data_IF_916432190193
#
_entry.id   IF_916432190193
#
_cell.length_a   1.000
_cell.length_b   1.000
_cell.length_c   1.000
_cell.angle_alpha   90.00
_cell.angle_beta   90.00
_cell.angle_gamma   90.00
#
_symmetry.space_group_name_H-M   'P 1'
#
loop_
_entity.id
_entity.type
_entity.pdbx_description
1 polymer ?
#
# COMPACT_ATOMS: atom_id res chain seq x y z
N UNK A 1 7.94 -33.72 -22.13
CA UNK A 1 7.72 -32.08 -21.55
C UNK A 1 6.38 -31.46 -22.13
N UNK A 2 5.59 -31.13 -21.46
CA UNK A 2 4.50 -30.30 -21.59
C UNK A 2 4.94 -28.87 -21.37
N UNK A 3 4.65 -28.10 -22.82
CA UNK A 3 4.78 -26.90 -22.76
C UNK A 3 4.24 -25.98 -21.81
N UNK A 4 3.83 -25.51 -20.90
CA UNK A 4 2.61 -25.24 -20.38
C UNK A 4 2.52 -23.83 -21.50
N UNK A 5 1.12 -23.88 -21.54
CA UNK A 5 0.43 -22.81 -22.86
C UNK A 5 1.13 -21.70 -21.57
N UNK A 6 1.16 -20.38 -22.78
CA UNK A 6 1.50 -18.87 -22.38
C UNK A 6 0.11 -18.87 -21.55
N UNK A 7 0.46 -18.20 -20.08
CA UNK A 7 -0.99 -17.34 -19.97
C UNK A 7 -1.07 -16.62 -20.19
N UNK A 8 -2.24 -16.34 -20.05
CA UNK A 8 -3.42 -15.07 -21.81
C UNK A 8 -2.64 -13.86 -21.16
N UNK A 9 -2.08 -13.21 -21.86
CA UNK A 9 -1.47 -11.90 -21.65
C UNK A 9 -2.82 -10.46 -20.85
N UNK A 10 -2.58 -10.33 -19.93
CA UNK A 10 -3.66 -9.34 -19.28
C UNK A 10 -3.53 -8.11 -20.31
N UNK A 11 -5.23 -7.79 -20.08
CA UNK A 11 -5.10 -6.51 -20.75
C UNK A 11 -5.27 -5.02 -19.96
N UNK A 12 -5.30 -5.11 -18.95
CA UNK A 12 -5.00 -4.14 -17.96
C UNK A 12 -4.40 -5.12 -16.47
N UNK A 13 -3.71 -3.94 -16.04
CA UNK A 13 -2.54 -4.34 -14.77
C UNK A 13 -4.18 -4.30 -13.49
N UNK A 14 -4.15 -4.42 -12.17
CA UNK A 14 -2.03 -4.57 -11.43
C UNK A 14 -1.27 -5.81 -12.19
N UNK A 15 0.11 -5.20 -12.40
CA UNK A 15 0.83 -6.34 -13.56
C UNK A 15 1.82 -7.24 -12.68
N UNK A 16 2.05 -8.14 -12.80
CA UNK A 16 3.38 -8.91 -12.12
C UNK A 16 4.55 -8.58 -13.24
N UNK A 17 5.90 -8.17 -12.20
CA UNK A 17 6.83 -7.87 -12.70
C UNK A 17 7.65 -8.53 -13.74
N UNK A 18 7.01 -10.01 -13.80
CA UNK A 18 7.99 -10.45 -14.80
C UNK A 18 6.66 -10.81 -16.11
N UNK A 19 5.73 -10.32 -15.97
CA UNK A 19 5.47 -9.83 -17.43
C UNK A 19 5.21 -8.79 -18.11
N UNK A 20 4.74 -8.53 -19.79
CA UNK A 20 5.14 -7.54 -20.67
C UNK A 20 4.20 -6.22 -19.65
N UNK A 21 4.43 -5.64 -19.50
CA UNK A 21 3.73 -3.98 -18.65
C UNK A 21 4.03 -2.93 -19.50
N UNK A 22 2.92 -2.00 -19.47
CA UNK A 22 3.68 -0.34 -20.36
C UNK A 22 4.92 0.13 -18.74
N UNK A 23 5.72 0.81 -19.92
CA UNK A 23 6.55 1.75 -19.27
C UNK A 23 6.45 2.89 -19.14
N UNK A 24 6.04 3.20 -17.56
CA UNK A 24 5.79 4.55 -16.96
C UNK A 24 6.83 4.55 -15.84
N UNK A 25 6.86 6.27 -15.59
CA UNK A 25 7.94 6.55 -14.10
C UNK A 25 6.81 5.73 -12.77
N UNK A 26 7.32 5.35 -12.28
CA UNK A 26 6.86 4.40 -11.05
C UNK A 26 7.87 4.99 -9.69
N UNK A 27 7.45 5.05 -8.84
CA UNK A 27 7.96 5.02 -7.44
C UNK A 27 8.49 3.14 -6.90
N UNK A 28 9.69 2.56 -6.93
CA UNK A 28 10.36 1.35 -6.83
C UNK A 28 10.18 1.07 -5.11
N UNK A 29 9.12 0.38 -4.51
CA UNK A 29 9.47 0.21 -3.12
C UNK A 29 9.77 -1.09 -3.08
N UNK A 30 10.54 -1.70 -4.15
CA UNK A 30 10.76 -3.37 -4.02
C UNK A 30 9.65 -4.34 -3.94
N UNK A 31 8.60 -4.39 -3.47
CA UNK A 31 7.42 -5.41 -3.65
C UNK A 31 6.65 -4.95 -4.30
N UNK A 32 6.29 -3.26 -4.85
CA UNK A 32 5.70 -2.97 -5.73
C UNK A 32 5.93 -1.65 -6.04
N UNK A 33 6.10 -1.58 -7.67
CA UNK A 33 6.33 -0.57 -8.18
C UNK A 33 5.19 0.65 -8.39
N UNK A 34 4.43 2.00 -7.91
CA UNK A 34 3.72 2.31 -7.86
C UNK A 34 3.64 3.85 -8.87
N UNK A 35 2.65 4.29 -9.58
CA UNK A 35 2.76 4.80 -10.46
C UNK A 35 2.75 6.61 -10.51
N UNK A 36 3.84 7.26 -11.01
CA UNK A 36 4.41 8.97 -10.56
C UNK A 36 2.89 9.57 -10.93
N UNK A 37 1.63 9.70 -10.17
CA UNK A 37 0.73 10.77 -11.08
C UNK A 37 0.92 12.03 -10.27
N UNK A 38 0.65 13.24 -10.90
CA UNK A 38 -0.05 14.66 -10.68
C UNK A 38 -0.92 14.73 -9.52
N UNK A 39 -0.41 15.48 -8.50
CA UNK A 39 -1.63 15.97 -7.49
C UNK A 39 -1.66 14.68 -6.71
N UNK A 40 -0.85 13.75 -6.93
CA UNK A 40 -1.01 12.15 -5.84
C UNK A 40 0.85 12.00 -5.01
N UNK A 41 0.27 12.24 -3.41
CA UNK A 41 1.53 11.81 -2.82
C UNK A 41 1.39 10.36 -1.85
N UNK A 42 2.34 9.73 -2.30
CA UNK A 42 2.97 8.51 -1.48
C UNK A 42 3.63 8.53 -0.55
N UNK A 43 3.28 7.65 0.40
CA UNK A 43 3.31 7.81 1.75
C UNK A 43 3.79 5.64 1.67
N UNK A 44 4.45 5.45 2.58
CA UNK A 44 4.43 4.18 3.02
C UNK A 44 3.89 3.76 4.53
N UNK A 45 3.11 3.08 4.58
CA UNK A 45 2.43 2.27 5.78
C UNK A 45 3.80 1.31 6.73
N UNK A 46 3.99 1.45 7.80
CA UNK A 46 5.24 0.57 8.32
C UNK A 46 4.50 0.08 9.71
N UNK A 47 4.47 -1.29 10.05
CA UNK A 47 4.23 -2.08 11.10
C UNK A 47 5.55 -2.71 11.91
N UNK A 48 5.93 -2.25 12.75
CA UNK A 48 7.00 -2.54 13.64
C UNK A 48 8.34 -2.01 12.89
N UNK A 49 9.27 -2.79 12.59
CA UNK A 49 10.25 -2.36 11.48
C UNK A 49 10.38 -2.14 10.39
N UNK A 50 8.67 -3.09 9.38
CA UNK A 50 8.86 -3.36 8.13
C UNK A 50 7.93 -2.36 7.44
N UNK A 51 8.33 -2.16 6.71
CA UNK A 51 7.49 -1.42 5.02
C UNK A 51 6.47 -2.40 4.99
N UNK A 52 4.87 -2.57 5.13
CA UNK A 52 4.18 -3.50 4.82
C UNK A 52 3.26 -2.81 3.62
N UNK A 53 3.44 -1.77 3.71
CA UNK A 53 2.10 -1.24 2.40
C UNK A 53 2.05 0.17 1.94
N UNK A 54 1.91 0.69 1.02
CA UNK A 54 1.78 2.07 0.82
C UNK A 54 0.52 2.80 0.78
N UNK A 55 0.60 4.23 0.78
CA UNK A 55 -0.87 4.84 0.90
C UNK A 55 -0.52 5.97 -0.11
N UNK A 56 -1.57 6.38 -1.17
CA UNK A 56 -1.79 7.56 -2.36
C UNK A 56 -2.96 8.54 -1.58
N UNK A 57 -1.89 9.57 -1.38
CA UNK A 57 -3.40 10.99 -0.87
C UNK A 57 -3.53 11.17 -2.08
N UNK A 58 -4.52 12.10 -2.10
CA UNK A 58 -5.11 13.18 -3.63
C UNK A 58 -6.34 13.80 -3.19
N UNK A 59 -6.13 15.16 -2.64
CA UNK A 59 -7.51 15.55 -2.05
C UNK A 59 -8.22 14.53 -1.24
N UNK A 60 -9.56 15.02 -0.61
CA UNK A 60 -10.33 14.37 0.04
C UNK A 60 -10.42 12.89 -0.12
N UNK A 61 -9.39 11.85 -0.96
CA UNK A 61 -9.12 10.41 -0.97
C UNK A 61 -7.77 9.92 -0.77
N UNK A 62 -8.15 8.61 -0.16
CA UNK A 62 -6.55 7.95 -0.36
C UNK A 62 -6.93 6.82 -0.95
N UNK A 63 -6.13 5.83 -1.49
CA UNK A 63 -5.91 4.68 -1.73
C UNK A 63 -4.76 3.76 -0.89
N UNK A 64 -5.11 3.11 0.08
CA UNK A 64 -3.89 2.01 1.03
C UNK A 64 -3.94 0.73 -0.25
N UNK A 65 -2.74 0.27 -0.53
CA UNK A 65 -2.09 -0.35 -1.04
C UNK A 65 -1.39 -1.61 -0.49
N UNK A 66 -1.45 -2.96 -0.44
CA UNK A 66 -0.63 -4.13 0.38
C UNK A 66 -0.52 -5.18 -0.89
N UNK A 67 0.25 -5.60 -1.09
CA UNK A 67 0.85 -6.75 -1.35
C UNK A 67 0.99 -8.28 -0.76
N UNK A 68 0.48 -9.23 -0.98
CA UNK A 68 0.69 -10.52 -0.24
C UNK A 68 1.07 -11.89 -1.24
N UNK A 69 1.82 -12.65 -0.45
CA UNK A 69 1.99 -14.03 -1.14
C UNK A 69 0.67 -14.59 -1.17
N UNK A 70 0.10 -15.30 -2.71
CA UNK A 70 -0.75 -15.85 -3.02
C UNK A 70 -0.47 -17.46 -3.14
N UNK A 71 -1.50 -18.28 -3.19
CA UNK A 71 -0.67 -19.64 -3.74
C UNK A 71 -0.79 -19.76 -5.61
N UNK A 72 0.19 -20.65 -5.60
CA UNK A 72 0.02 -20.59 -7.37
C UNK A 72 -1.12 -21.54 -8.64
N UNK A 73 -2.03 -21.88 -7.70
CA UNK A 73 -3.04 -22.98 -8.28
C UNK A 73 -4.38 -22.01 -8.29
N UNK A 74 -4.97 -21.21 -7.74
CA UNK A 74 -5.73 -20.46 -6.39
C UNK A 74 -5.53 -18.99 -6.34
N UNK A 75 -6.07 -18.02 -6.48
CA UNK A 75 -6.77 -16.30 -5.99
C UNK A 75 -7.34 -16.94 -4.49
N UNK A 76 -6.67 -16.00 -4.03
CA UNK A 76 -7.13 -15.74 -2.27
C UNK A 76 -8.50 -14.59 -2.18
N UNK A 77 -8.77 -13.68 -2.79
CA UNK A 77 -9.43 -12.67 -2.28
C UNK A 77 -10.86 -13.46 -2.32
N UNK A 78 -11.72 -14.09 -2.65
CA UNK A 78 -13.03 -14.39 -2.06
C UNK A 78 -12.54 -14.63 -0.76
N UNK A 79 -11.78 -15.40 -0.29
CA UNK A 79 -11.53 -15.53 1.16
C UNK A 79 -11.32 -14.58 2.11
N UNK A 80 -10.38 -13.48 1.46
CA UNK A 80 -9.93 -12.42 2.39
C UNK A 80 -11.16 -11.27 2.29
N UNK A 81 -12.06 -11.61 1.05
CA UNK A 81 -13.18 -10.54 0.90
C UNK A 81 -14.32 -11.18 2.15
N UNK A 82 -14.09 -12.08 2.37
CA UNK A 82 -15.42 -12.94 3.37
C UNK A 82 -14.66 -12.62 4.83
N UNK A 83 -13.30 -12.65 5.07
CA UNK A 83 -12.60 -11.76 6.57
C UNK A 83 -12.74 -10.50 6.64
N UNK A 84 -12.82 -9.44 5.59
CA UNK A 84 -12.86 -8.25 5.67
C UNK A 84 -14.27 -8.08 6.03
N UNK A 85 -15.52 -8.47 5.37
CA UNK A 85 -16.89 -8.65 5.84
C UNK A 85 -17.08 -8.56 7.19
N UNK A 86 -16.39 -9.52 7.82
CA UNK A 86 -16.80 -9.65 9.28
C UNK A 86 -16.28 -8.69 9.82
N UNK A 87 -14.86 -8.51 9.60
CA UNK A 87 -14.12 -7.18 10.47
C UNK A 87 -14.37 -5.89 10.13
N UNK A 88 -15.51 -5.60 9.37
CA UNK A 88 -15.85 -4.29 9.19
C UNK A 88 -17.29 -4.18 9.79
N UNK A 89 -18.19 -6.05 10.04
CA UNK A 89 -19.02 -5.52 10.44
C UNK A 89 -18.96 -5.92 12.14
N UNK A 90 -17.79 -6.47 12.50
CA UNK A 90 -17.44 -6.68 13.94
C UNK A 90 -16.88 -4.72 14.69
N UNK A 91 -16.63 -4.13 13.70
CA UNK A 91 -16.65 -2.88 14.26
C UNK A 91 -17.65 -1.80 13.61
N UNK A 92 -18.79 -2.44 13.49
CA UNK A 92 -20.20 -1.59 13.65
C UNK A 92 -20.26 -0.89 11.96
N UNK A 93 -19.37 -1.47 11.33
CA UNK A 93 -19.47 -0.86 9.97
C UNK A 93 -20.71 -1.51 9.24
N UNK A 94 -20.69 -1.21 7.60
CA UNK A 94 -21.67 -1.86 6.95
C UNK A 94 -20.76 -2.00 5.34
N UNK A 95 -21.13 -3.68 4.94
CA UNK A 95 -20.24 -3.18 3.39
C UNK A 95 -21.25 -4.49 2.94
N UNK A 96 -21.55 -4.23 1.63
CA UNK A 96 -22.02 -4.85 0.81
C UNK A 96 -21.29 -5.69 -0.67
N UNK A 97 -21.29 -6.66 -1.25
CA UNK A 97 -20.40 -6.76 -2.13
C UNK A 97 -21.25 -6.20 -3.50
N UNK A 98 -20.54 -5.79 -4.79
CA UNK A 98 -20.98 -5.19 -5.93
C UNK A 98 -19.80 -5.13 -6.77
N UNK A 99 -20.18 -5.55 -8.26
CA UNK A 99 -19.53 -6.08 -9.46
C UNK A 99 -18.86 -3.96 -9.04
N UNK A 100 -17.61 -3.67 -9.11
CA UNK A 100 -16.52 -3.42 -9.76
C UNK A 100 -15.49 -3.48 -10.84
N UNK A 101 -14.29 -3.01 -11.35
CA UNK A 101 -13.77 -2.53 -12.43
C UNK A 101 -12.65 -3.59 -12.14
N UNK A 102 -12.25 -4.23 -11.09
CA UNK A 102 -11.23 -5.45 -10.71
C UNK A 102 -12.28 -6.55 -10.07
N UNK A 103 -13.51 -7.14 -10.85
CA UNK A 103 -14.62 -7.62 -10.21
C UNK A 103 -15.57 -7.36 -8.79
N UNK A 104 -15.61 -8.35 -8.34
CA UNK A 104 -16.74 -8.11 -6.86
C UNK A 104 -15.66 -7.54 -6.07
N UNK A 105 -16.49 -6.37 -5.60
CA UNK A 105 -15.41 -5.57 -4.36
C UNK A 105 -16.54 -5.46 -3.26
N UNK A 106 -16.03 -5.05 -2.13
CA UNK A 106 -16.82 -5.07 -1.10
C UNK A 106 -16.77 -3.55 -0.99
N UNK A 107 -18.44 -2.80 -0.98
CA UNK A 107 -18.20 -1.27 -0.49
C UNK A 107 -19.21 -0.98 0.73
N UNK A 108 -18.92 -0.25 1.46
CA UNK A 108 -19.84 0.71 2.74
C UNK A 108 -19.28 1.64 3.30
N UNK A 109 -19.69 1.99 4.77
CA UNK A 109 -19.26 2.52 5.21
C UNK A 109 -18.51 2.04 6.36
N UNK A 110 -17.30 2.51 7.25
CA UNK A 110 -16.76 2.27 8.50
C UNK A 110 -16.90 3.72 9.47
N UNK A 111 -17.07 2.89 10.93
CA UNK A 111 -16.75 4.21 11.78
C UNK A 111 -15.19 4.87 11.85
N UNK A 112 -15.03 6.22 12.08
CA UNK A 112 -13.90 6.69 12.12
C UNK A 112 -13.86 7.34 13.23
N UNK A 113 -13.08 7.47 14.24
CA UNK A 113 -13.30 8.07 15.56
C UNK A 113 -13.17 9.54 15.01
N UNK A 114 -14.09 10.79 15.53
CA UNK A 114 -14.31 11.95 15.59
C UNK A 114 -14.73 12.23 14.02
N UNK A 115 -14.50 11.36 13.44
CA UNK A 115 -15.13 11.69 12.06
C UNK A 115 -16.66 11.05 11.64
N UNK A 116 -17.11 10.36 12.22
CA UNK A 116 -18.21 9.59 11.93
C UNK A 116 -18.22 8.48 10.77
N UNK A 117 -19.55 8.12 10.25
CA UNK A 117 -19.59 7.10 9.13
C UNK A 117 -18.36 7.66 7.93
N UNK A 118 -17.33 7.11 7.53
CA UNK A 118 -16.54 7.38 6.10
C UNK A 118 -16.84 6.42 5.26
N UNK A 119 -16.93 6.69 4.16
CA UNK A 119 -17.34 5.50 2.82
C UNK A 119 -15.92 4.92 2.49
N UNK A 120 -16.04 3.52 2.31
CA UNK A 120 -14.95 2.93 1.95
C UNK A 120 -14.96 1.52 1.11
N UNK A 121 -14.18 1.44 -0.03
CA UNK A 121 -13.93 0.02 -1.00
C UNK A 121 -13.22 -0.39 -1.20
N UNK A 122 -13.00 -1.78 -0.72
CA UNK A 122 -11.87 -2.87 -0.78
C UNK A 122 -12.04 -3.56 -2.06
N UNK A 123 -10.86 -3.46 -2.88
CA UNK A 123 -10.50 -4.49 -4.04
C UNK A 123 -9.84 -5.02 -3.58
N UNK A 124 -9.75 -6.36 -4.54
CA UNK A 124 -8.69 -7.41 -4.30
C UNK A 124 -8.31 -7.57 -5.99
N UNK A 125 -7.67 -8.12 -5.93
CA UNK A 125 -6.51 -8.64 -7.59
C UNK A 125 -5.38 -10.03 -7.15
N UNK A 126 -6.37 -10.91 -7.75
CA UNK A 126 -5.54 -12.25 -7.93
C UNK A 126 -4.25 -12.28 -9.19
N UNK A 127 -2.84 -12.47 -8.58
CA UNK A 127 -1.68 -12.47 -9.88
C UNK A 127 -0.91 -13.83 -9.22
N UNK A 128 -0.06 -13.90 -10.35
CA UNK A 128 0.88 -14.99 -10.49
C UNK A 128 1.35 -14.95 -8.92
N UNK A 129 1.19 -15.63 -7.98
CA UNK A 129 2.09 -16.12 -6.61
C UNK A 129 1.54 -14.76 -5.47
N UNK A 130 0.55 -13.96 -6.02
CA UNK A 130 0.11 -12.48 -5.18
C UNK A 130 -0.62 -12.44 -5.27
N UNK A 131 -1.34 -11.44 -4.36
CA UNK A 131 -2.81 -10.75 -4.39
C UNK A 131 -2.62 -9.76 -3.81
N UNK A 132 -3.15 -8.48 -4.44
CA UNK A 132 -2.99 -7.08 -4.57
C UNK A 132 -4.32 -6.55 -3.63
N UNK A 133 -4.08 -6.16 -2.68
CA UNK A 133 -5.72 -5.60 -1.49
C UNK A 133 -5.20 -4.07 -1.69
N UNK A 134 -6.41 -2.91 -2.36
CA UNK A 134 -6.33 -1.77 -2.17
C UNK A 134 -7.79 -1.53 -1.52
N UNK A 135 -7.77 -0.48 -1.03
CA UNK A 135 -9.15 0.01 -0.03
C UNK A 135 -8.77 1.38 -0.97
N UNK A 136 -10.49 1.79 -1.24
CA UNK A 136 -10.75 3.41 -1.39
C UNK A 136 -11.46 3.92 -0.22
N UNK A 137 -10.87 5.11 0.21
CA UNK A 137 -11.20 5.45 1.34
C UNK A 137 -11.62 7.40 0.63
N UNK A 138 -12.27 8.02 1.34
CA UNK A 138 -12.60 9.02 0.86
C UNK A 138 -14.12 9.15 0.07
N UNK A 139 -14.02 10.97 -0.67
CA UNK A 139 -15.01 10.84 -2.00
C UNK A 139 -15.04 9.99 -2.74
N UNK A 140 -13.56 9.69 -3.02
CA UNK A 140 -13.32 8.31 -4.30
C UNK A 140 -13.79 6.95 -3.68
N UNK A 141 -14.38 6.48 -2.44
CA UNK A 141 -15.06 5.57 -2.19
C UNK A 141 -16.55 6.06 -2.76
N UNK A 142 -16.89 7.28 -2.47
CA UNK A 142 -18.90 7.64 -2.62
C UNK A 142 -18.85 7.89 -3.83
N UNK A 143 -17.85 8.72 -4.69
CA UNK A 143 -18.22 8.83 -6.17
C UNK A 143 -17.07 8.18 -7.12
N UNK A 144 -18.00 7.76 -8.40
CA UNK A 144 -17.03 6.96 -9.27
C UNK A 144 -16.12 8.10 -9.84
N UNK A 145 -16.71 9.05 -10.38
CA UNK A 145 -15.90 10.10 -11.11
C UNK A 145 -14.25 10.24 -10.22
N UNK A 146 -15.23 10.25 -9.09
CA UNK A 146 -13.27 10.62 -8.47
C UNK A 146 -12.61 9.09 -7.64
N UNK A 147 -13.29 8.47 -8.11
CA UNK A 147 -12.35 6.85 -8.00
C UNK A 147 -11.94 6.69 -9.37
N UNK A 148 -12.04 6.80 -10.10
CA UNK A 148 -11.75 6.66 -11.44
C UNK A 148 -10.06 6.47 -11.44
N UNK A 149 -9.70 7.82 -11.40
CA UNK A 149 -8.04 8.31 -10.96
C UNK A 149 -7.29 7.02 -10.53
N UNK A 150 -8.03 6.96 -9.41
CA UNK A 150 -7.36 6.13 -7.99
C UNK A 150 -7.78 4.75 -8.79
N UNK A 151 -8.43 3.84 -9.32
CA UNK A 151 -8.68 2.98 -10.10
C UNK A 151 -7.39 2.45 -11.45
N UNK A 152 -7.28 4.22 -12.16
CA UNK A 152 -6.57 4.14 -13.00
C UNK A 152 -5.14 3.71 -12.36
N UNK A 153 -4.84 4.27 -11.42
CA UNK A 153 -3.50 3.72 -10.60
C UNK A 153 -3.52 2.55 -10.00
N UNK A 154 -4.08 1.47 -9.67
CA UNK A 154 -4.23 0.15 -9.23
C UNK A 154 -4.10 -0.68 -10.66
N UNK A 155 -4.62 0.06 -11.74
CA UNK A 155 -4.36 -0.65 -12.70
C UNK A 155 -2.63 -0.64 -13.45
N UNK A 156 -2.29 0.42 -13.21
CA UNK A 156 -0.47 1.13 -13.15
C UNK A 156 0.12 0.38 -12.50
N UNK A 157 -0.42 -0.21 -11.32
CA UNK A 157 0.75 -1.11 -10.28
C UNK A 157 1.37 -2.15 -10.80
N UNK A 158 2.99 -2.14 -10.46
CA UNK A 158 3.56 -3.48 -10.60
C UNK A 158 4.16 -3.97 -9.29
N UNK A 159 3.28 -5.40 -9.32
CA UNK A 159 4.01 -6.14 -8.23
C UNK A 159 5.24 -7.06 -8.15
N UNK A 160 5.95 -7.04 -7.34
CA UNK A 160 7.23 -7.70 -7.35
C UNK A 160 7.37 -8.69 -6.42
N UNK A 161 6.79 -9.61 -6.82
CA UNK A 161 6.93 -10.99 -5.71
C UNK A 161 8.19 -11.69 -5.44
N UNK A 162 9.24 -11.45 -6.16
CA UNK A 162 10.48 -12.52 -6.45
C UNK A 162 10.55 -13.93 -6.15
N UNK A 163 10.95 -14.65 -6.05
CA UNK A 163 11.37 -16.17 -5.90
C UNK A 163 11.41 -16.62 -4.89
N UNK A 164 10.85 -16.12 -3.78
CA UNK A 164 11.52 -16.36 -2.41
C UNK A 164 10.61 -17.22 -1.71
N UNK A 165 10.56 -18.57 -1.34
CA UNK A 165 9.56 -19.07 -0.61
C UNK A 165 9.10 -18.25 0.61
N UNK A 166 7.34 -18.14 0.38
CA UNK A 166 6.47 -17.44 1.40
C UNK A 166 5.82 -17.91 1.79
N UNK A 167 5.06 -17.98 2.98
CA UNK A 167 3.62 -18.36 3.51
C UNK A 167 2.24 -17.45 2.29
N UNK A 168 1.52 -18.53 2.62
CA UNK A 168 -0.22 -17.59 1.89
C UNK A 168 -0.54 -16.67 2.91
N UNK A 169 -0.83 -15.58 2.67
CA UNK A 169 -1.05 -14.50 2.87
C UNK A 169 -0.03 -13.57 3.77
N UNK A 170 1.35 -14.02 3.57
CA UNK A 170 2.33 -13.05 3.74
C UNK A 170 2.35 -12.01 3.29
N UNK A 171 2.27 -10.90 4.29
CA UNK A 171 2.81 -9.18 3.35
C UNK A 171 4.16 -9.24 2.67
N UNK A 172 4.09 -9.28 1.03
CA UNK A 172 5.43 -8.80 0.17
C UNK A 172 5.69 -7.63 1.19
N UNK A 173 7.44 -7.48 1.52
CA UNK A 173 7.83 -6.48 2.48
C UNK A 173 8.33 -5.46 1.15
N UNK A 174 8.05 -3.97 1.65
CA UNK A 174 8.46 -3.03 0.50
C UNK A 174 9.59 -2.17 1.32
N UNK A 175 10.44 -1.56 0.38
CA UNK A 175 11.62 -0.88 0.92
C UNK A 175 11.43 0.46 0.37
N UNK A 176 11.99 1.17 1.10
CA UNK A 176 12.42 2.75 0.54
C UNK A 176 13.33 2.50 -0.13
N UNK A 177 12.63 3.49 -1.70
CA UNK A 177 13.78 4.01 -2.67
C UNK A 177 14.88 4.36 -1.64
N UNK A 178 16.11 3.73 -2.80
CA UNK A 178 17.41 4.13 -2.69
C UNK A 178 18.15 5.63 -2.08
N UNK A 179 17.17 6.63 -2.72
CA UNK A 179 17.31 7.97 -2.23
C UNK A 179 16.72 7.96 -1.10
N UNK A 180 15.74 8.13 -0.64
CA UNK A 180 15.05 8.27 0.33
C UNK A 180 15.59 7.77 1.48
N UNK A 181 15.97 6.38 1.12
CA UNK A 181 16.94 5.44 2.41
C UNK A 181 17.87 6.18 2.81
N UNK A 182 19.21 6.79 1.63
CA UNK A 182 20.26 7.10 2.29
C UNK A 182 19.08 8.97 3.11
N UNK A 183 18.26 9.65 2.16
CA UNK A 183 18.06 10.46 3.32
C UNK A 183 17.67 10.80 4.52
N UNK A 184 17.11 9.47 4.70
CA UNK A 184 16.86 9.17 6.18
C UNK A 184 18.00 8.57 6.77
N UNK A 185 18.74 7.70 6.49
CA UNK A 185 20.58 7.36 7.55
C UNK A 185 20.93 8.81 7.43
N UNK A 186 20.95 9.57 6.42
CA UNK A 186 21.85 10.89 7.01
C UNK A 186 20.78 11.41 8.14
N UNK A 187 20.08 11.61 7.77
CA UNK A 187 19.13 12.75 8.81
C UNK A 187 19.46 11.55 9.98
N UNK A 188 19.31 10.69 10.30
CA UNK A 188 19.67 9.98 12.08
C UNK A 188 21.13 9.84 12.06
N UNK A 189 21.99 10.07 11.20
CA UNK A 189 23.29 10.05 11.39
C UNK A 189 23.78 11.73 12.50
N UNK A 190 22.88 12.81 11.94
CA UNK A 190 23.53 14.00 11.98
C UNK A 190 22.35 14.29 13.41
N UNK A 191 21.44 12.80 14.28
CA UNK A 191 20.44 13.48 15.15
C UNK A 191 21.37 12.48 16.01
N UNK A 192 22.07 11.51 15.28
CA UNK A 192 23.37 11.14 16.63
C UNK A 192 24.55 11.86 16.67
N UNK A 193 24.64 12.68 16.23
CA UNK A 193 26.04 13.10 17.09
C UNK A 193 26.36 13.90 18.13
N UNK A 194 26.42 14.06 19.23
CA UNK A 194 26.05 14.93 20.19
C UNK A 194 26.77 15.94 20.56
N UNK A 195 26.41 16.94 20.41
CA UNK A 195 26.96 18.06 20.22
C UNK A 195 28.21 18.27 21.68
N UNK A 196 29.15 17.25 21.67
CA UNK A 196 30.55 17.20 22.76
C UNK A 196 31.21 18.51 21.94
N UNK A 197 30.48 19.34 22.40
CA UNK A 197 31.31 21.05 22.92
C UNK A 197 31.82 20.85 24.32
N UNK A 198 32.68 20.53 24.73
CA UNK A 198 33.37 20.28 25.61
C UNK A 198 33.93 21.67 26.23
N UNK A 199 33.52 22.60 26.20
CA UNK A 199 33.68 24.25 26.46
C UNK A 199 32.68 24.62 26.66
N UNK A 200 31.43 24.50 26.83
CA UNK A 200 30.48 25.42 27.22
C UNK A 200 29.97 25.41 28.88
N UNK A 201 30.92 26.20 29.02
CA UNK A 201 30.89 26.82 31.06
C UNK A 201 29.57 27.25 30.95
N UNK A 202 29.17 26.45 32.22
CA UNK A 202 28.12 26.33 33.09
C UNK A 202 27.64 27.40 33.51
N UNK A 203 26.55 28.30 33.38
CA UNK A 203 26.19 29.72 34.60
C UNK A 203 26.72 28.93 35.97
N UNK A 204 27.78 30.48 36.28
CA UNK A 204 28.08 30.62 37.52
C UNK A 204 26.79 30.87 38.17
N UNK A 205 27.47 30.00 39.42
CA UNK A 205 25.95 30.48 40.83
C UNK A 205 26.81 31.35 41.27
N UNK A 206 26.74 32.64 41.38
CA UNK A 206 27.12 34.02 42.53
C UNK A 206 26.63 33.53 43.36
N UNK A 207 26.77 33.25 44.95
CA UNK A 207 26.24 33.06 46.18
C UNK A 207 26.33 34.34 46.54
N UNK A 208 25.31 35.40 46.68
CA UNK A 208 25.29 36.49 47.17
C UNK A 208 24.85 36.45 48.92
N UNK A 209 25.57 36.47 49.37
CA UNK A 209 26.01 37.03 51.13
C UNK A 209 25.24 38.16 51.82
#
# INVERSE_FOLDING_TARGET
MEEAAPEPMRDSGPWDADEPHPDRDRVDLGGLRLPVIEGFEIQVNVAGDQIVGAVVLGGDSALQVHAFAAPKSSGIWDEVRAELAEGVRAVNGTVSEREGPFGVELAGEVPVEGQGRQPVRYLGVDGPRWFLRAVISGKAAADPAAGEALEGLIRDIVVVRGDEPMAPKEPIRLQLPAEARQAVEQHAARQKTPDLNPFQRGPEITETR
#
